data_IF_138189586786
#
_entry.id   IF_138189586786
#
_cell.length_a   1.000
_cell.length_b   1.000
_cell.length_c   1.000
_cell.angle_alpha   90.00
_cell.angle_beta   90.00
_cell.angle_gamma   90.00
#
_symmetry.space_group_name_H-M   'P 1'
#
loop_
_entity.id
_entity.type
_entity.pdbx_description
1 polymer ?
#
# COMPACT_ATOMS: atom_id res chain seq x y z
N UNK A 1 -41.11 20.47 -25.35
CA UNK A 1 -40.06 20.92 -24.07
C UNK A 1 -40.16 20.08 -22.51
N UNK A 2 -40.92 19.54 -22.70
CA UNK A 2 -40.85 19.08 -21.16
C UNK A 2 -40.07 17.58 -21.19
N UNK A 3 -40.23 17.29 -22.33
CA UNK A 3 -39.21 15.99 -22.19
C UNK A 3 -37.81 16.03 -21.99
N UNK A 4 -37.17 16.99 -21.89
CA UNK A 4 -35.15 17.68 -22.25
C UNK A 4 -35.40 17.60 -20.70
N UNK A 5 -36.39 18.34 -20.01
CA UNK A 5 -36.29 19.28 -18.39
C UNK A 5 -36.34 17.66 -17.39
N UNK A 6 -37.13 16.62 -17.76
CA UNK A 6 -37.29 15.28 -17.08
C UNK A 6 -35.52 14.65 -16.74
N UNK A 7 -34.65 14.86 -18.65
CA UNK A 7 -34.15 14.05 -18.58
C UNK A 7 -32.56 14.47 -18.33
N UNK A 8 -32.76 16.13 -18.23
CA UNK A 8 -31.38 16.73 -17.02
C UNK A 8 -31.72 16.75 -15.58
N UNK A 9 -32.75 16.37 -15.32
CA UNK A 9 -33.62 16.42 -13.60
C UNK A 9 -33.31 14.96 -13.28
N UNK A 10 -33.06 13.99 -14.15
CA UNK A 10 -32.68 12.43 -13.70
C UNK A 10 -31.11 12.37 -13.61
N UNK A 11 -30.38 13.14 -14.87
CA UNK A 11 -29.27 13.01 -14.88
C UNK A 11 -28.71 13.99 -13.36
N UNK A 12 -29.20 14.87 -12.92
CA UNK A 12 -28.61 15.61 -12.24
C UNK A 12 -28.86 15.08 -10.57
N UNK A 13 -30.57 14.65 -10.69
CA UNK A 13 -30.49 13.17 -9.07
C UNK A 13 -29.85 12.73 -9.67
N UNK A 14 -29.52 11.84 -10.33
CA UNK A 14 -28.20 10.91 -10.28
C UNK A 14 -26.92 11.32 -9.91
N UNK A 15 -26.46 12.61 -10.65
CA UNK A 15 -25.35 13.00 -10.63
C UNK A 15 -24.81 13.50 -8.81
N UNK A 16 -26.28 13.35 -8.19
CA UNK A 16 -26.06 14.66 -6.26
C UNK A 16 -26.78 13.56 -5.77
N UNK A 17 -27.07 12.26 -6.27
CA UNK A 17 -26.97 10.65 -5.43
C UNK A 17 -25.59 10.46 -4.67
N UNK A 18 -24.76 10.16 -5.73
CA UNK A 18 -23.16 9.36 -5.84
C UNK A 18 -21.87 11.09 -4.56
N UNK A 19 -22.53 12.42 -4.94
CA UNK A 19 -21.88 12.93 -4.43
C UNK A 19 -22.37 13.87 -3.10
N UNK A 20 -22.26 12.80 -2.14
CA UNK A 20 -22.33 13.36 -0.70
C UNK A 20 -22.24 11.84 0.10
N UNK A 21 -22.28 10.48 -0.25
CA UNK A 21 -22.36 9.58 -0.08
C UNK A 21 -21.42 9.15 0.80
N UNK A 22 -19.95 9.26 1.20
CA UNK A 22 -19.08 9.63 2.19
C UNK A 22 -19.31 10.66 2.89
N UNK A 23 -19.66 12.04 2.39
CA UNK A 23 -20.15 12.95 3.14
C UNK A 23 -21.44 12.78 4.29
N UNK A 24 -22.01 11.96 3.92
CA UNK A 24 -23.38 11.49 5.16
C UNK A 24 -23.17 10.73 6.00
N UNK A 25 -22.71 9.72 5.60
CA UNK A 25 -21.80 8.45 6.17
C UNK A 25 -20.62 8.44 6.93
N UNK A 26 -19.58 9.16 6.98
CA UNK A 26 -18.20 9.37 7.21
C UNK A 26 -17.81 10.53 8.38
N UNK A 27 -17.31 10.65 9.19
CA UNK A 27 -17.19 11.87 9.97
C UNK A 27 -15.72 12.71 8.87
N UNK A 28 -16.06 13.86 8.53
CA UNK A 28 -15.25 14.60 8.41
C UNK A 28 -13.71 14.32 8.09
N UNK A 29 -13.01 14.18 9.43
CA UNK A 29 -12.05 14.13 9.85
C UNK A 29 -11.17 12.59 8.94
N UNK A 30 -12.28 11.42 8.75
CA UNK A 30 -12.04 10.43 8.39
C UNK A 30 -11.68 10.88 6.57
N UNK A 31 -13.15 11.19 6.26
CA UNK A 31 -13.15 12.13 4.45
C UNK A 31 -11.51 12.57 4.26
N UNK A 32 -11.43 13.37 5.49
CA UNK A 32 -10.13 14.50 4.89
C UNK A 32 -8.61 13.06 5.21
N UNK A 33 -8.43 12.22 5.95
CA UNK A 33 -7.52 11.34 6.37
C UNK A 33 -7.35 10.51 4.61
N UNK A 34 -8.27 10.21 3.97
CA UNK A 34 -8.24 9.06 2.81
C UNK A 34 -7.63 9.68 1.79
N UNK A 35 -7.68 11.43 2.08
CA UNK A 35 -7.06 12.47 0.69
C UNK A 35 -5.78 12.83 0.94
N UNK A 36 -5.46 12.35 2.16
CA UNK A 36 -3.66 12.73 2.49
C UNK A 36 -2.65 12.06 2.07
N UNK A 37 -1.77 12.32 1.60
CA UNK A 37 -0.28 11.12 1.48
C UNK A 37 -0.17 10.76 3.05
N UNK A 38 0.72 9.87 2.88
CA UNK A 38 1.26 9.30 4.23
C UNK A 38 2.10 10.42 4.80
N UNK A 39 2.73 11.20 4.28
CA UNK A 39 3.66 12.16 5.48
C UNK A 39 2.74 13.14 5.86
N UNK A 40 1.57 13.52 5.09
CA UNK A 40 0.31 14.67 5.86
C UNK A 40 -0.13 13.92 6.46
N UNK A 41 -0.25 12.87 6.50
CA UNK A 41 -1.09 11.94 7.66
C UNK A 41 -0.52 11.77 8.96
N UNK A 42 0.86 11.74 8.57
CA UNK A 42 2.17 11.59 10.20
C UNK A 42 1.66 13.03 10.51
N UNK A 43 2.04 13.88 9.80
CA UNK A 43 1.80 15.57 9.84
C UNK A 43 0.70 16.14 10.87
N UNK A 44 -0.10 15.75 10.07
CA UNK A 44 -1.63 16.21 10.67
C UNK A 44 -1.73 15.52 12.35
N UNK A 45 -1.20 14.16 12.27
CA UNK A 45 -1.01 13.72 14.02
C UNK A 45 -0.03 14.01 14.40
N UNK A 46 0.77 15.04 13.79
CA UNK A 46 1.45 15.49 15.24
C UNK A 46 3.59 14.87 15.08
N UNK A 47 3.05 13.95 14.07
CA UNK A 47 4.53 13.09 14.38
C UNK A 47 5.28 13.35 13.56
N UNK A 48 6.69 13.57 13.61
CA UNK A 48 8.12 13.63 12.43
C UNK A 48 7.70 13.11 11.61
N UNK A 49 8.02 13.51 9.96
CA UNK A 49 8.07 12.90 9.34
C UNK A 49 9.51 13.49 8.40
N UNK A 50 10.10 12.07 7.26
CA UNK A 50 11.21 12.26 6.56
C UNK A 50 10.56 11.50 5.07
N UNK A 51 11.07 12.03 4.29
CA UNK A 51 10.99 11.44 2.76
C UNK A 51 12.46 11.16 2.65
N UNK A 52 12.60 9.69 2.13
CA UNK A 52 14.60 9.66 1.51
C UNK A 52 13.82 9.04 0.07
N UNK A 53 14.80 8.88 -0.82
CA UNK A 53 15.00 8.62 -1.86
C UNK A 53 16.36 7.54 -2.01
N UNK A 54 16.06 6.11 -2.83
CA UNK A 54 17.15 5.30 -2.91
C UNK A 54 16.97 4.77 -4.28
N UNK A 55 17.95 4.40 -5.26
CA UNK A 55 18.14 3.99 -6.53
C UNK A 55 18.50 2.88 -6.49
N UNK A 56 17.65 1.86 -7.08
CA UNK A 56 18.15 0.46 -6.91
C UNK A 56 18.90 0.55 -8.12
N UNK A 57 19.70 -1.22 -7.99
CA UNK A 57 20.54 -1.15 -9.25
C UNK A 57 20.08 -1.55 -10.26
N UNK A 58 19.16 -1.84 -10.48
CA UNK A 58 18.37 -1.88 -12.08
C UNK A 58 17.91 0.00 -12.08
N UNK A 59 17.52 0.44 -11.52
CA UNK A 59 17.70 2.24 -11.74
C UNK A 59 16.06 2.53 -11.29
N UNK A 60 15.32 1.55 -10.45
CA UNK A 60 14.21 2.17 -10.10
C UNK A 60 14.67 3.11 -9.45
N UNK A 61 13.42 4.48 -8.74
CA UNK A 61 13.57 5.30 -7.90
C UNK A 61 12.75 4.94 -6.64
N UNK A 62 12.41 4.60 -5.33
CA UNK A 62 11.51 3.95 -4.55
C UNK A 62 11.82 5.00 -2.94
N UNK A 63 10.84 5.73 -2.66
CA UNK A 63 10.51 6.54 -1.36
C UNK A 63 10.65 5.76 -0.47
N UNK A 64 11.42 6.43 0.69
CA UNK A 64 10.99 5.31 2.11
C UNK A 64 10.67 7.06 2.63
N UNK A 65 9.26 6.35 3.61
CA UNK A 65 9.32 7.39 4.29
C UNK A 65 9.93 6.89 5.88
N UNK A 66 9.91 7.92 6.71
CA UNK A 66 10.36 7.40 7.92
C UNK A 66 9.67 8.75 9.01
N UNK A 67 9.47 8.04 10.30
CA UNK A 67 8.99 8.80 11.75
C UNK A 67 10.50 8.80 12.55
N UNK A 68 11.29 10.01 12.37
CA UNK A 68 12.61 9.72 12.62
C UNK A 68 12.67 9.71 14.32
N UNK A 69 13.55 8.69 14.70
CA UNK A 69 14.14 9.03 16.04
C UNK A 69 15.86 8.92 16.38
N UNK A 70 16.29 10.05 15.48
CA UNK A 70 18.01 9.70 15.95
C UNK A 70 18.35 8.91 17.23
N UNK A 71 19.52 7.68 16.70
CA UNK A 71 20.20 7.30 18.23
C UNK A 71 18.92 6.17 18.16
N UNK A 72 17.69 6.03 17.75
CA UNK A 72 17.27 4.76 18.56
C UNK A 72 17.10 3.70 17.38
N UNK A 73 17.13 2.13 17.57
CA UNK A 73 17.04 1.04 17.03
C UNK A 73 16.38 1.01 15.81
N UNK A 74 16.49 1.03 14.26
CA UNK A 74 15.70 1.38 13.06
C UNK A 74 14.85 -0.20 13.14
N UNK A 75 13.60 0.13 12.69
CA UNK A 75 13.09 -0.92 12.12
C UNK A 75 12.29 -0.60 11.06
N UNK A 76 12.46 -1.66 10.07
CA UNK A 76 11.86 -1.31 8.41
C UNK A 76 10.50 -1.75 8.24
N UNK A 77 9.01 -1.58 7.95
CA UNK A 77 8.04 -2.15 7.47
C UNK A 77 7.82 -1.85 6.02
N UNK A 78 7.67 -3.09 5.30
CA UNK A 78 7.05 -3.49 3.67
C UNK A 78 5.66 -3.90 3.69
N UNK A 79 5.60 -2.96 3.06
CA UNK A 79 3.63 -3.64 2.94
C UNK A 79 3.42 -4.18 2.03
N UNK A 80 2.06 -4.76 1.71
CA UNK A 80 1.61 -6.17 0.80
C UNK A 80 1.57 -5.32 -1.03
N UNK A 81 0.84 -6.46 -1.59
CA UNK A 81 0.33 -6.07 -2.75
C UNK A 81 -0.42 -5.20 -3.10
N UNK A 82 -0.33 -4.26 -4.14
CA UNK A 82 -1.25 -3.40 -4.29
C UNK A 82 -1.48 -2.24 -3.04
N UNK A 83 -0.29 -1.96 -2.28
CA UNK A 83 -0.55 -1.07 -1.14
C UNK A 83 1.11 0.05 -0.93
N UNK A 84 0.99 0.22 0.13
CA UNK A 84 1.94 1.57 0.28
C UNK A 84 2.43 1.55 1.64
N UNK A 85 2.95 2.13 2.12
CA UNK A 85 4.00 2.99 3.41
C UNK A 85 2.21 3.25 4.11
N UNK A 86 1.56 3.67 3.70
CA UNK A 86 0.41 4.51 4.28
C UNK A 86 -0.58 3.05 5.35
N UNK A 87 -0.37 1.71 4.85
CA UNK A 87 -1.39 0.72 5.77
C UNK A 87 -0.57 0.75 6.85
N UNK A 88 0.56 1.43 7.35
CA UNK A 88 1.40 1.14 8.69
C UNK A 88 0.63 2.34 9.07
N UNK A 89 -0.36 3.08 9.02
CA UNK A 89 -0.18 4.78 9.97
C UNK A 89 -2.07 4.79 9.45
N UNK A 90 -2.48 3.67 8.70
CA UNK A 90 -4.11 4.40 8.80
C UNK A 90 -4.97 4.22 9.00
N UNK A 91 -4.44 3.53 10.38
CA UNK A 91 -5.59 3.56 12.00
C UNK A 91 -5.54 4.61 12.69
N UNK A 92 -4.62 5.22 12.64
CA UNK A 92 -4.56 6.77 13.10
C UNK A 92 -3.61 6.40 14.04
N UNK A 93 -3.21 7.43 15.37
CA UNK A 93 -2.13 7.36 16.10
C UNK A 93 -1.97 5.82 17.18
N UNK A 94 -3.51 5.80 17.20
CA UNK A 94 -3.04 4.73 18.81
C UNK A 94 -3.41 3.07 18.23
N UNK A 95 -3.96 3.21 16.88
CA UNK A 95 -3.89 1.30 16.39
C UNK A 95 -2.76 1.43 15.52
N UNK A 96 -2.29 2.27 14.72
CA UNK A 96 -1.50 2.14 13.57
C UNK A 96 -0.08 1.59 13.99
N UNK A 97 0.40 0.72 13.48
CA UNK A 97 2.12 0.11 14.06
C UNK A 97 2.70 1.11 13.98
N UNK A 98 3.56 1.55 12.81
CA UNK A 98 4.18 2.55 12.51
C UNK A 98 4.18 3.41 13.81
N UNK A 99 2.93 4.20 14.72
CA UNK A 99 2.94 4.90 15.64
C UNK A 99 3.40 4.16 16.95
N UNK A 100 2.79 2.71 16.87
CA UNK A 100 2.91 2.11 18.00
C UNK A 100 4.87 2.09 18.27
N UNK A 101 5.46 1.44 17.31
CA UNK A 101 6.74 1.35 17.31
C UNK A 101 7.25 2.71 17.83
N UNK A 102 7.29 3.64 17.02
CA UNK A 102 7.96 5.07 17.48
C UNK A 102 7.41 5.45 18.81
N UNK A 103 6.41 5.19 19.55
CA UNK A 103 6.10 5.59 20.90
C UNK A 103 7.01 4.58 21.67
N UNK A 104 6.62 3.22 21.23
CA UNK A 104 7.95 2.17 21.61
C UNK A 104 9.33 2.44 22.05
N UNK A 105 9.49 3.72 21.28
CA UNK A 105 11.46 4.12 21.24
C UNK A 105 11.89 3.72 20.20
N UNK A 106 11.28 3.67 18.79
CA UNK A 106 12.34 2.56 17.70
C UNK A 106 12.33 4.22 16.80
N UNK A 107 13.22 3.93 15.61
CA UNK A 107 13.18 4.85 14.19
C UNK A 107 12.44 3.80 12.90
N UNK A 108 11.29 4.50 12.78
CA UNK A 108 10.59 3.65 12.05
C UNK A 108 10.49 4.32 10.38
N UNK A 109 10.70 3.08 9.76
CA UNK A 109 11.35 2.94 8.24
C UNK A 109 9.96 2.85 7.53
N UNK A 110 9.29 3.24 6.31
CA UNK A 110 8.46 2.38 5.86
C UNK A 110 8.52 2.60 4.62
N UNK A 111 9.29 1.23 4.00
CA UNK A 111 9.21 0.81 2.56
C UNK A 111 8.18 1.32 2.05
N UNK A 112 8.30 1.99 0.25
CA UNK A 112 7.46 1.75 -1.06
C UNK A 112 8.47 0.88 -1.87
N UNK A 113 7.65 -0.22 -2.56
CA UNK A 113 8.26 -1.33 -3.34
C UNK A 113 8.19 -0.53 -4.60
N UNK A 114 8.72 -0.70 -5.80
CA UNK A 114 8.61 0.00 -7.11
C UNK A 114 7.04 -0.44 -7.76
N UNK A 115 6.88 1.06 -8.45
CA UNK A 115 5.36 0.85 -9.38
C UNK A 115 4.34 0.67 -7.80
N UNK A 116 4.73 1.61 -6.90
CA UNK A 116 3.43 1.84 -6.20
C UNK A 116 3.14 3.37 -5.92
N UNK A 117 2.55 3.93 -5.93
CA UNK A 117 1.76 5.59 -5.82
C UNK A 117 3.27 6.61 -5.69
N UNK A 118 4.37 6.10 -4.60
CA UNK A 118 5.38 6.42 -4.51
C UNK A 118 6.53 6.19 -4.91
N UNK A 119 6.92 5.23 -5.61
CA UNK A 119 7.96 4.48 -5.89
C UNK A 119 7.90 4.32 -7.50
N UNK A 120 6.98 5.07 -8.19
CA UNK A 120 6.55 4.56 -9.47
C UNK A 120 7.87 6.23 -10.22
N UNK A 121 9.21 5.23 -10.57
CA UNK A 121 10.15 6.28 -10.84
C UNK A 121 11.52 5.77 -11.10
N UNK A 122 12.10 6.33 -11.95
CA UNK A 122 13.07 5.29 -12.53
C UNK A 122 14.33 5.93 -13.32
N UNK A 123 15.48 5.77 -13.45
CA UNK A 123 16.54 6.52 -14.05
C UNK A 123 16.74 7.11 -15.37
N UNK A 124 15.79 6.06 -16.29
CA UNK A 124 15.60 6.42 -17.95
C UNK A 124 14.37 5.86 -18.13
N UNK A 125 13.44 4.72 -17.37
CA UNK A 125 12.26 4.90 -18.21
C UNK A 125 10.83 5.60 -18.06
N UNK A 126 10.17 5.45 -18.38
CA UNK A 126 9.22 6.63 -18.26
C UNK A 126 7.54 5.56 -17.90
N UNK A 127 7.08 5.79 -16.73
CA UNK A 127 6.09 4.57 -16.38
C UNK A 127 4.79 5.06 -17.12
N UNK A 128 4.79 5.94 -17.51
CA UNK A 128 3.24 6.45 -18.53
C UNK A 128 3.39 6.08 -20.05
N UNK A 129 5.14 5.94 -20.70
CA UNK A 129 5.06 5.54 -21.90
C UNK A 129 5.77 3.84 -21.86
N UNK A 130 6.78 3.80 -21.15
CA UNK A 130 8.00 2.37 -21.03
C UNK A 130 7.12 1.52 -20.52
N UNK A 131 6.44 0.38 -21.58
CA UNK A 131 6.29 -0.86 -20.81
C UNK A 131 7.29 -1.39 -20.05
N UNK A 132 8.62 -1.22 -20.78
CA UNK A 132 9.41 -2.35 -19.85
C UNK A 132 9.68 -1.36 -18.08
N UNK A 133 9.10 -0.23 -18.18
CA UNK A 133 8.95 0.11 -16.41
C UNK A 133 8.02 -0.82 -15.60
N UNK A 134 6.68 -1.91 -16.46
CA UNK A 134 6.35 -2.53 -15.79
C UNK A 134 7.11 -4.00 -15.77
N UNK A 135 7.92 -4.50 -16.40
CA UNK A 135 8.31 -5.85 -16.81
C UNK A 135 9.21 -6.11 -14.97
N UNK A 136 8.39 -6.00 -13.92
CA UNK A 136 8.86 -6.54 -13.11
C UNK A 136 7.86 -7.61 -12.14
N UNK A 137 8.27 -7.84 -10.73
CA UNK A 137 7.53 -8.95 -10.10
C UNK A 137 7.68 -8.82 -8.40
N UNK A 138 7.45 -9.40 -7.66
CA UNK A 138 7.57 -9.52 -6.36
C UNK A 138 9.40 -10.28 -6.27
N UNK A 139 9.77 -10.83 -7.27
CA UNK A 139 11.34 -11.43 -7.13
C UNK A 139 12.26 -9.80 -7.37
N UNK A 140 12.08 -9.39 -8.62
CA UNK A 140 12.70 -8.21 -8.66
C UNK A 140 13.26 -7.13 -7.28
N UNK A 141 11.87 -7.45 -6.48
CA UNK A 141 11.36 -6.39 -5.54
C UNK A 141 12.26 -7.04 -4.00
N UNK A 142 12.36 -8.61 -4.07
CA UNK A 142 13.23 -9.19 -3.07
C UNK A 142 14.83 -9.31 -3.83
N UNK A 143 15.32 -8.47 -4.95
CA UNK A 143 16.44 -8.96 -5.51
C UNK A 143 17.06 -7.79 -5.03
N UNK A 144 16.34 -6.12 -5.46
CA UNK A 144 16.78 -5.21 -5.63
C UNK A 144 16.61 -4.06 -4.58
N UNK A 145 15.08 -4.03 -4.86
CA UNK A 145 14.50 -2.82 -3.71
C UNK A 145 14.96 -3.26 -2.27
N UNK A 146 14.26 -4.42 -1.89
CA UNK A 146 14.61 -4.55 -0.28
C UNK A 146 16.31 -4.34 0.18
N UNK A 147 17.52 -4.71 -0.78
CA UNK A 147 18.94 -4.72 -0.52
C UNK A 147 19.30 -3.14 -0.27
N UNK A 148 18.55 -2.31 -1.07
CA UNK A 148 18.54 -0.90 -1.65
C UNK A 148 17.83 -0.08 -0.14
N UNK A 149 16.47 -0.66 -0.11
CA UNK A 149 16.07 0.12 1.33
C UNK A 149 16.87 -0.19 2.43
N UNK A 150 17.54 -1.51 2.73
CA UNK A 150 18.11 -1.86 4.24
C UNK A 150 19.39 -1.05 3.99
N UNK A 151 20.04 -0.95 2.85
CA UNK A 151 21.34 -0.44 2.61
C UNK A 151 21.15 1.05 3.15
N UNK A 152 19.95 1.70 2.97
CA UNK A 152 19.74 2.98 2.80
C UNK A 152 19.39 3.55 4.18
N UNK A 153 18.42 2.57 5.14
CA UNK A 153 18.40 2.71 6.71
C UNK A 153 19.79 2.48 7.45
N UNK A 154 20.43 1.29 7.32
CA UNK A 154 21.72 1.12 8.10
C UNK A 154 22.54 2.08 7.49
N UNK A 155 22.84 2.91 6.44
CA UNK A 155 23.89 4.32 6.26
C UNK A 155 23.19 5.33 6.72
N UNK A 156 21.93 5.71 6.96
CA UNK A 156 21.16 6.76 7.81
C UNK A 156 21.24 6.78 9.10
N UNK A 157 21.27 5.50 9.80
CA UNK A 157 21.02 5.46 10.93
C UNK A 157 22.39 4.89 11.41
N UNK A 158 23.46 4.81 10.63
CA UNK A 158 24.85 3.76 11.56
C UNK A 158 24.50 2.84 12.08
N UNK A 159 23.42 1.71 12.03
CA UNK A 159 23.37 0.79 12.71
C UNK A 159 23.75 -0.38 11.71
N UNK A 160 24.39 -1.38 12.26
CA UNK A 160 24.40 -2.43 11.64
C UNK A 160 23.66 -3.35 11.21
N UNK A 161 22.47 -3.51 11.69
CA UNK A 161 21.34 -4.49 11.71
C UNK A 161 19.94 -3.70 12.08
N UNK A 162 18.88 -3.98 11.12
CA UNK A 162 17.56 -3.51 11.69
C UNK A 162 16.36 -4.18 12.21
N UNK A 163 15.42 -4.28 12.46
CA UNK A 163 14.37 -5.46 12.64
C UNK A 163 13.35 -5.34 11.38
N UNK A 164 12.65 -6.20 10.85
CA UNK A 164 11.92 -5.97 9.48
C UNK A 164 10.14 -6.53 10.02
N UNK A 165 9.35 -6.18 9.55
CA UNK A 165 8.25 -6.47 9.42
C UNK A 165 7.90 -6.36 8.03
N UNK A 166 7.25 -7.40 7.36
CA UNK A 166 6.54 -7.61 6.18
C UNK A 166 5.28 -7.79 6.48
N UNK A 167 4.03 -7.35 5.89
CA UNK A 167 3.00 -8.13 5.36
C UNK A 167 2.70 -8.79 4.11
N UNK A 168 2.21 -9.52 3.99
CA UNK A 168 1.59 -10.78 2.88
C UNK A 168 2.87 -10.12 1.48
N UNK A 169 2.86 -9.85 0.44
CA UNK A 169 3.80 -9.86 -0.47
C UNK A 169 5.18 -9.25 0.14
N UNK A 170 5.01 -8.24 1.65
CA UNK A 170 6.34 -7.75 2.13
C UNK A 170 7.19 -9.17 2.55
N UNK A 171 6.49 -10.07 3.10
CA UNK A 171 7.14 -11.02 3.76
C UNK A 171 7.66 -12.09 2.70
N UNK A 172 7.34 -12.35 1.13
CA UNK A 172 7.61 -12.71 0.20
C UNK A 172 8.63 -12.18 -0.07
N UNK A 173 9.03 -10.69 -0.88
CA UNK A 173 9.56 -10.28 -0.82
C UNK A 173 11.21 -10.81 -0.06
N UNK A 174 10.92 -10.61 1.66
CA UNK A 174 12.09 -10.82 2.01
C UNK A 174 12.93 -12.61 1.86
N UNK A 175 11.53 -13.34 1.75
CA UNK A 175 12.08 -14.32 1.83
C UNK A 175 12.51 -14.72 0.31
N UNK A 176 12.83 -14.26 -0.47
CA UNK A 176 13.65 -13.78 -2.27
C UNK A 176 14.90 -13.22 -1.40
N UNK A 177 14.92 -12.56 -1.38
CA UNK A 177 16.22 -11.66 -0.32
C UNK A 177 16.99 -12.63 0.10
N UNK A 178 15.86 -13.35 1.43
CA UNK A 178 17.05 -13.71 2.45
C UNK A 178 17.40 -15.26 1.44
N UNK A 179 17.00 -15.75 1.11
CA UNK A 179 17.40 -16.91 0.10
C UNK A 179 18.14 -16.94 -1.03
N UNK A 180 18.33 -15.84 -1.74
CA UNK A 180 19.04 -15.14 -2.86
C UNK A 180 20.32 -14.37 -2.83
N UNK A 181 20.23 -14.01 -1.31
CA UNK A 181 21.50 -13.07 -1.28
C UNK A 181 21.80 -13.04 0.24
N UNK A 182 22.23 -14.54 1.02
CA UNK A 182 22.05 -14.47 1.80
C UNK A 182 23.23 -13.79 3.07
N UNK A 183 24.17 -13.03 2.32
CA UNK A 183 25.14 -12.05 3.14
C UNK A 183 23.55 -10.85 3.84
N UNK A 184 22.67 -10.80 3.54
CA UNK A 184 21.87 -9.48 3.85
C UNK A 184 21.29 -10.44 5.10
N UNK A 185 21.30 -11.73 5.50
CA UNK A 185 20.79 -12.20 6.99
C UNK A 185 21.29 -11.29 7.58
N UNK A 186 22.55 -11.17 7.48
CA UNK A 186 23.55 -10.92 8.77
C UNK A 186 23.01 -9.23 9.31
N UNK A 187 22.46 -8.44 8.16
CA UNK A 187 21.52 -6.91 8.22
C UNK A 187 20.41 -6.68 9.11
N UNK A 188 19.98 -7.82 9.65
CA UNK A 188 18.81 -8.15 10.02
C UNK A 188 18.27 -9.02 11.67
N UNK A 189 17.94 -8.33 12.64
CA UNK A 189 18.25 -9.11 13.99
C UNK A 189 16.57 -9.98 13.67
N UNK A 190 15.61 -9.62 13.20
CA UNK A 190 14.38 -10.23 13.49
C UNK A 190 13.95 -9.72 12.08
N UNK A 191 12.95 -11.35 11.33
CA UNK A 191 11.36 -10.65 11.01
C UNK A 191 10.30 -10.64 11.37
N UNK A 192 9.27 -10.17 11.28
CA UNK A 192 8.13 -10.24 11.86
C UNK A 192 7.32 -10.53 10.41
N UNK A 193 6.56 -11.78 10.28
CA UNK A 193 6.04 -12.21 9.12
C UNK A 193 4.20 -12.01 9.21
N UNK A 194 4.01 -11.12 8.81
CA UNK A 194 2.42 -10.77 8.86
C UNK A 194 1.56 -11.37 7.83
N UNK A 195 0.73 -12.41 8.16
CA UNK A 195 -0.05 -13.27 6.85
C UNK A 195 1.08 -13.84 5.85
N UNK A 196 2.26 -14.70 6.06
CA UNK A 196 3.54 -14.85 5.66
C UNK A 196 3.03 -15.72 4.26
N UNK A 197 3.66 -15.27 3.32
CA UNK A 197 3.12 -15.74 1.55
C UNK A 197 4.63 -16.80 1.07
N UNK A 198 4.59 -17.79 1.31
CA UNK A 198 6.16 -18.24 0.62
C UNK A 198 5.23 -19.57 -0.76
N UNK A 199 4.50 -19.91 -0.60
CA UNK A 199 3.38 -20.76 -1.80
C UNK A 199 1.83 -20.51 -1.60
N UNK A 200 0.96 -20.79 -2.81
CA UNK A 200 0.17 -20.49 -2.79
C UNK A 200 -0.81 -21.93 -3.43
N UNK A 201 -0.43 -22.53 -3.16
CA UNK A 201 -0.85 -23.92 -3.44
C UNK A 201 -2.17 -23.89 -3.24
N UNK A 202 -2.50 -23.86 -1.76
CA UNK A 202 -3.57 -24.28 -1.22
C UNK A 202 -4.41 -22.90 -0.35
N UNK A 203 -4.02 -22.41 -1.52
CA UNK A 203 -5.11 -21.01 -1.72
C UNK A 203 -6.78 -21.49 -1.98
N UNK A 204 -7.56 -20.66 -1.25
CA UNK A 204 -9.10 -21.72 -0.87
C UNK A 204 -9.77 -20.58 -2.08
N UNK A 205 -9.14 -19.13 -2.16
CA UNK A 205 -9.99 -18.13 -2.78
C UNK A 205 -9.56 -18.22 -4.53
N UNK A 206 -10.69 -18.43 -4.90
CA UNK A 206 -11.07 -19.20 -6.45
C UNK A 206 -10.21 -17.59 -7.61
N UNK A 207 -10.68 -16.46 -6.55
CA UNK A 207 -11.07 -14.93 -7.03
C UNK A 207 -9.51 -15.08 -7.64
N UNK A 208 -8.17 -15.37 -7.50
CA UNK A 208 -7.21 -14.96 -7.64
C UNK A 208 -6.52 -15.68 -9.09
N UNK A 209 -7.46 -16.96 -9.35
CA UNK A 209 -7.06 -17.53 -10.56
C UNK A 209 -7.97 -16.85 -11.71
N UNK A 210 -9.10 -16.37 -11.47
CA UNK A 210 -10.15 -15.83 -12.44
C UNK A 210 -9.36 -14.17 -12.78
N UNK A 211 -9.01 -13.81 -12.01
CA UNK A 211 -8.38 -12.23 -12.28
C UNK A 211 -7.27 -12.94 -13.17
N UNK A 212 -6.23 -13.81 -12.95
CA UNK A 212 -4.64 -13.88 -13.36
C UNK A 212 -5.78 -14.45 -14.54
N UNK A 213 -6.68 -15.40 -14.98
CA UNK A 213 -7.04 -15.60 -16.29
C UNK A 213 -7.62 -14.43 -17.33
N UNK A 214 -8.45 -13.62 -16.76
CA UNK A 214 -9.03 -12.03 -16.90
C UNK A 214 -8.11 -11.32 -17.75
N UNK A 215 -6.77 -11.25 -16.22
CA UNK A 215 -5.63 -10.13 -16.96
C UNK A 215 -4.43 -10.85 -18.42
N UNK A 216 -4.43 -12.25 -18.28
CA UNK A 216 -4.15 -12.88 -18.96
C UNK A 216 -4.97 -12.88 -20.85
N UNK A 217 -6.27 -12.80 -20.48
CA UNK A 217 -7.10 -12.78 -21.74
C UNK A 217 -7.33 -11.46 -22.41
N UNK A 218 -7.49 -10.41 -21.55
CA UNK A 218 -7.58 -8.33 -21.11
C UNK A 218 -5.90 -8.14 -22.25
N UNK A 219 -5.30 -8.69 -21.69
CA UNK A 219 -4.05 -7.89 -21.74
C UNK A 219 -2.96 -9.09 -22.45
N UNK A 220 -3.03 -10.00 -22.71
CA UNK A 220 -1.85 -11.12 -23.17
C UNK A 220 -1.11 -11.61 -21.84
N UNK A 221 -0.64 -12.71 -21.98
CA UNK A 221 0.16 -13.35 -20.89
C UNK A 221 2.29 -12.36 -20.80
N UNK A 222 1.92 -11.46 -21.82
CA UNK A 222 3.75 -11.08 -22.17
C UNK A 222 3.59 -9.62 -21.76
N UNK A 223 2.42 -8.93 -21.29
CA UNK A 223 2.32 -7.51 -21.43
C UNK A 223 2.28 -6.99 -20.23
N UNK A 224 3.65 -6.31 -19.68
CA UNK A 224 3.58 -6.15 -18.58
C UNK A 224 3.03 -4.74 -18.42
N UNK A 225 2.19 -4.18 -17.11
CA UNK A 225 1.67 -2.98 -17.06
C UNK A 225 1.44 -3.03 -15.60
N UNK A 226 0.57 -1.78 -16.01
CA UNK A 226 0.78 -1.22 -14.38
C UNK A 226 -1.05 -1.86 -14.27
N UNK A 227 -1.39 -2.83 -13.01
CA UNK A 227 -2.47 -3.34 -12.48
C UNK A 227 -3.16 -2.23 -11.57
N UNK A 228 -4.16 -1.87 -11.80
CA UNK A 228 -5.34 -0.59 -11.11
C UNK A 228 -4.69 0.81 -11.20
N UNK A 229 -4.05 1.39 -11.83
CA UNK A 229 -3.69 3.00 -11.52
C UNK A 229 -4.78 3.69 -11.13
N UNK A 230 -4.05 4.49 -10.23
CA UNK A 230 -4.66 5.38 -9.51
C UNK A 230 -6.01 6.01 -9.83
N UNK A 231 -6.93 5.95 -10.05
CA UNK A 231 -7.71 6.99 -10.58
C UNK A 231 -9.04 7.86 -9.70
N UNK A 232 -9.52 8.84 -9.53
CA UNK A 232 -10.28 9.39 -8.62
C UNK A 232 -11.89 8.46 -9.01
N UNK A 233 -11.82 8.19 -10.58
CA UNK A 233 -13.06 7.57 -11.08
C UNK A 233 -13.05 6.45 -9.93
N UNK A 234 -12.24 5.70 -10.15
CA UNK A 234 -12.31 4.21 -9.27
C UNK A 234 -12.71 4.17 -7.86
N UNK A 235 -11.94 4.96 -7.43
CA UNK A 235 -11.88 5.72 -5.78
C UNK A 235 -13.61 5.96 -5.95
N UNK A 236 -13.91 6.82 -6.45
CA UNK A 236 -16.19 7.16 -6.31
C UNK A 236 -16.36 6.20 -6.38
N UNK A 237 -15.95 4.96 -7.39
CA UNK A 237 -16.92 4.21 -7.68
C UNK A 237 -17.44 2.82 -6.51
N UNK A 238 -16.51 3.14 -5.51
CA UNK A 238 -16.85 2.14 -4.93
C UNK A 238 -17.66 2.76 -3.20
N UNK A 239 -18.07 4.29 -3.51
CA UNK A 239 -18.48 4.99 -2.61
C UNK A 239 -19.48 5.57 -3.22
N UNK A 240 -20.32 5.16 -4.26
CA UNK A 240 -21.66 5.83 -4.62
C UNK A 240 -22.67 5.89 -3.92
N UNK A 241 -22.86 4.38 -3.11
CA UNK A 241 -23.93 3.89 -2.32
C UNK A 241 -23.28 2.78 -1.18
N UNK A 242 -24.12 2.61 0.03
CA UNK A 242 -24.03 1.67 0.93
C UNK A 242 -23.92 -0.25 0.19
N UNK A 243 -24.65 -0.16 -0.87
CA UNK A 243 -24.88 -1.40 -1.66
C UNK A 243 -23.50 -1.32 -2.12
N UNK A 244 -23.41 -0.88 -3.27
CA UNK A 244 -21.66 -0.66 -3.90
C UNK A 244 -20.64 -0.83 -3.09
N UNK A 245 -20.41 0.03 -1.97
CA UNK A 245 -19.18 -0.60 -0.95
C UNK A 245 -19.53 -1.38 -0.51
N UNK A 246 -20.71 -2.03 -0.21
CA UNK A 246 -20.60 -3.32 0.52
C UNK A 246 -20.48 -4.35 -0.47
N UNK A 247 -20.35 -4.05 -1.72
CA UNK A 247 -20.16 -5.17 -2.77
C UNK A 247 -18.63 -5.19 -2.88
N UNK A 248 -17.63 -4.23 -3.27
CA UNK A 248 -16.58 -3.99 -2.84
C UNK A 248 -15.93 -4.36 -1.97
N UNK A 249 -16.53 -4.18 -0.36
CA UNK A 249 -15.89 -4.48 0.73
C UNK A 249 -15.61 -6.17 0.66
N UNK A 250 -17.06 -6.96 -0.04
CA UNK A 250 -17.06 -8.49 0.02
C UNK A 250 -16.57 -8.70 -1.31
N UNK A 251 -15.94 -8.26 -1.95
CA UNK A 251 -14.99 -8.17 -3.39
C UNK A 251 -13.49 -8.41 -2.53
N UNK A 252 -13.16 -7.40 -2.11
CA UNK A 252 -11.58 -7.38 -1.15
C UNK A 252 -12.02 -8.35 -0.12
N UNK A 253 -12.48 -8.16 1.00
CA UNK A 253 -12.34 -9.57 1.88
C UNK A 253 -12.55 -10.92 1.08
N UNK A 254 -13.09 -11.02 0.02
CA UNK A 254 -12.65 -12.53 -0.99
C UNK A 254 -11.82 -12.66 -1.11
N UNK A 255 -10.52 -11.29 -1.91
CA UNK A 255 -9.63 -11.31 -2.61
C UNK A 255 -8.44 -11.68 -1.51
N UNK A 256 -8.15 -11.08 -0.86
CA UNK A 256 -7.36 -10.60 0.49
C UNK A 256 -7.51 -11.56 1.19
N UNK A 257 -8.95 -11.62 1.88
CA UNK A 257 -8.96 -12.35 3.27
C UNK A 257 -9.55 -11.23 4.28
N UNK A 258 -10.67 -11.65 4.99
CA UNK A 258 -10.89 -10.64 6.08
C UNK A 258 -12.46 -10.64 6.71
N UNK A 259 -11.74 -10.87 8.21
CA UNK A 259 -13.58 -10.83 8.83
C UNK A 259 -13.47 -9.48 9.01
N UNK A 260 -14.82 -9.27 8.17
CA UNK A 260 -15.87 -7.71 7.84
C UNK A 260 -16.44 -7.77 9.31
N UNK A 261 -16.19 -8.18 10.26
CA UNK A 261 -16.66 -8.12 12.07
C UNK A 261 -15.29 -7.49 12.72
N UNK A 262 -14.31 -7.73 12.10
CA UNK A 262 -13.04 -6.98 13.11
C UNK A 262 -12.50 -5.27 11.79
N UNK A 263 -13.42 -5.34 10.94
CA UNK A 263 -12.89 -4.12 10.14
C UNK A 263 -13.91 -3.06 10.86
N UNK A 264 -12.46 -2.10 11.32
CA UNK A 264 -13.54 -0.50 11.86
C UNK A 264 -14.39 -0.10 10.52
N UNK A 265 -15.18 -0.07 10.50
CA UNK A 265 -16.52 0.56 9.53
C UNK A 265 -16.18 2.32 9.79
N UNK A 266 -16.48 2.73 10.60
CA UNK A 266 -16.27 4.40 10.79
C UNK A 266 -15.67 4.94 11.18
N UNK A 267 -14.46 4.51 11.80
CA UNK A 267 -13.01 5.18 12.76
C UNK A 267 -14.01 6.14 14.15
N UNK A 268 -14.96 5.78 14.19
CA UNK A 268 -15.53 6.65 15.35
C UNK A 268 -14.26 5.61 16.81
N UNK A 269 -13.60 6.96 17.83
CA UNK A 269 -13.49 6.24 18.68
C UNK A 269 -13.74 6.28 19.73
N UNK A 270 -14.89 5.79 19.68
CA UNK A 270 -16.46 5.54 21.17
C UNK A 270 -16.00 4.04 21.17
N UNK A 271 -16.28 3.10 20.62
CA UNK A 271 -16.03 1.73 21.28
C UNK A 271 -14.89 0.56 20.84
N UNK A 272 -13.88 0.98 21.46
CA UNK A 272 -13.21 -0.27 22.19
C UNK A 272 -12.26 -0.07 23.20
#
# INVERSE_FOLDING_TARGET
MINWLCGLCLAVQLATSGAGYLERNYPASVIQDARLTTLELLAKYRHPSEEHFVTTSDGYILALHRIPRPGAQPVLLVHGILDSSASWILMGPRNGLAYYLYDSGYDVWLGNCRGNTYSRNHTSLNPSKDRAFWNFSWHEIGLYDLPAMIDKVLDATSFKKLTYYGHSQGTTVFFVMASSLPAYNDKVILINALAPVAFLNHIKTKLVKVVRAMMALLFGKDKPMELLPRSKLMLKMCFISKTVLNLCMNYVSRAVGGDMKKINKVNTLEDS
#
